data_IF_016995167921
#
_entry.id   IF_016995167921
#
_cell.length_a   1.000
_cell.length_b   1.000
_cell.length_c   1.000
_cell.angle_alpha   90.00
_cell.angle_beta   90.00
_cell.angle_gamma   90.00
#
_symmetry.space_group_name_H-M   'P 1'
#
loop_
_entity.id
_entity.type
_entity.pdbx_description
1 polymer ?
#
# COMPACT_ATOMS: atom_id res chain seq x y z
N UNK A 1 5.63 -3.12 -18.60
CA UNK A 1 4.80 -1.71 -19.03
C UNK A 1 3.77 -2.04 -19.78
N UNK A 2 3.49 -2.64 -20.48
CA UNK A 2 2.10 -2.67 -21.68
C UNK A 2 0.96 -3.06 -20.73
N UNK A 3 1.43 -4.29 -19.97
CA UNK A 3 0.28 -4.86 -19.02
C UNK A 3 -0.33 -3.76 -18.18
N UNK A 4 0.52 -2.58 -17.52
CA UNK A 4 0.26 -1.40 -16.54
C UNK A 4 -0.56 -0.76 -16.97
N UNK A 5 -0.21 -0.52 -18.49
CA UNK A 5 -0.95 0.69 -19.41
C UNK A 5 -2.48 0.41 -19.50
N UNK A 6 -2.68 -1.44 -20.23
CA UNK A 6 -3.81 -1.91 -20.19
C UNK A 6 -4.28 -1.57 -19.05
N UNK A 7 -3.98 -1.98 -17.85
CA UNK A 7 -4.77 -1.99 -16.62
C UNK A 7 -4.90 -0.35 -16.11
N UNK A 8 -4.44 0.71 -16.77
CA UNK A 8 -4.68 2.12 -16.40
C UNK A 8 -5.98 2.23 -17.32
N UNK A 9 -5.55 1.84 -18.88
CA UNK A 9 -6.98 2.21 -19.35
C UNK A 9 -8.13 1.61 -19.10
N UNK A 10 -7.75 0.34 -18.69
CA UNK A 10 -9.10 -0.85 -17.67
C UNK A 10 -10.11 0.11 -16.73
N UNK A 11 -9.14 1.17 -16.15
CA UNK A 11 -9.69 1.61 -14.98
C UNK A 11 -10.27 3.41 -15.51
N UNK A 12 -9.39 3.52 -16.34
CA UNK A 12 -10.32 5.07 -16.63
C UNK A 12 -11.11 4.12 -17.00
N UNK A 13 -11.65 3.54 -18.00
CA UNK A 13 -12.91 3.02 -18.78
C UNK A 13 -14.02 2.60 -17.25
N UNK A 14 -13.57 1.89 -16.77
CA UNK A 14 -14.58 1.68 -15.38
C UNK A 14 -14.75 3.27 -14.42
N UNK A 15 -14.03 4.22 -14.64
CA UNK A 15 -14.41 5.38 -13.71
C UNK A 15 -15.55 5.92 -15.36
N UNK A 16 -14.87 6.28 -15.88
CA UNK A 16 -15.92 6.67 -17.76
C UNK A 16 -17.09 6.22 -17.74
N UNK A 17 -17.53 4.85 -17.08
CA UNK A 17 -18.53 4.63 -17.10
C UNK A 17 -19.45 4.20 -16.20
N UNK A 18 -19.01 5.21 -14.97
CA UNK A 18 -19.75 4.78 -13.68
C UNK A 18 -19.36 3.87 -12.75
N UNK A 19 -18.41 2.95 -13.28
CA UNK A 19 -18.68 1.48 -12.18
C UNK A 19 -17.60 2.07 -11.16
N UNK A 20 -16.50 2.57 -11.35
CA UNK A 20 -15.51 3.27 -10.79
C UNK A 20 -15.58 4.58 -9.85
N UNK A 21 -15.65 4.77 -8.60
CA UNK A 21 -15.34 5.99 -8.17
C UNK A 21 -14.38 7.11 -8.59
N UNK A 22 -14.15 8.36 -8.49
CA UNK A 22 -13.40 9.49 -8.78
C UNK A 22 -13.77 9.96 -7.47
N UNK A 23 -12.27 9.82 -6.98
CA UNK A 23 -12.31 11.25 -5.83
C UNK A 23 -12.15 12.35 -6.80
N UNK A 24 -12.71 13.53 -6.20
CA UNK A 24 -13.04 14.76 -6.25
C UNK A 24 -12.06 15.50 -5.53
N UNK A 25 -11.15 14.90 -4.60
CA UNK A 25 -9.85 16.00 -4.25
C UNK A 25 -8.90 15.58 -4.91
N UNK A 26 -8.61 14.02 -5.32
CA UNK A 26 -7.30 13.69 -6.08
C UNK A 26 -7.22 13.53 -7.45
N UNK A 27 -8.47 13.20 -8.35
CA UNK A 27 -8.62 12.69 -9.13
C UNK A 27 -8.00 11.91 -9.67
N UNK A 28 -8.15 10.68 -8.58
CA UNK A 28 -7.23 9.51 -8.80
C UNK A 28 -8.90 8.51 -8.65
N UNK A 29 -8.76 7.10 -9.09
CA UNK A 29 -9.59 6.38 -9.05
C UNK A 29 -9.92 5.91 -7.09
N UNK A 30 -11.60 6.06 -6.48
CA UNK A 30 -11.59 5.58 -5.17
C UNK A 30 -12.48 4.43 -5.18
N UNK A 31 -11.71 3.62 -4.87
CA UNK A 31 -12.16 2.02 -4.28
C UNK A 31 -12.76 2.12 -2.97
N UNK A 32 -13.71 1.15 -3.19
CA UNK A 32 -14.39 1.36 -1.56
C UNK A 32 -13.47 0.70 -0.48
N UNK A 33 -13.22 -0.70 -0.98
CA UNK A 33 -11.71 -1.32 0.19
C UNK A 33 -10.67 -2.07 -1.11
N UNK A 34 -9.69 -1.35 -0.83
CA UNK A 34 -8.34 -2.40 -1.12
C UNK A 34 -7.87 -3.31 0.11
N UNK A 35 -7.63 -4.32 -0.42
CA UNK A 35 -7.01 -5.69 0.42
C UNK A 35 -5.67 -5.41 0.02
N UNK A 36 -4.80 -5.10 1.17
CA UNK A 36 -2.91 -5.30 1.13
C UNK A 36 -2.36 -6.28 2.30
N UNK A 37 -1.76 -6.92 1.68
CA UNK A 37 -0.40 -7.51 2.63
C UNK A 37 0.72 -6.52 2.63
N UNK A 38 1.67 -6.87 3.96
CA UNK A 38 2.94 -5.86 4.34
C UNK A 38 3.85 -7.40 4.34
N UNK A 39 5.14 -7.01 3.60
CA UNK A 39 6.33 -7.90 3.43
C UNK A 39 7.33 -7.21 4.61
N UNK A 40 8.20 -8.23 5.32
CA UNK A 40 9.21 -8.14 5.91
C UNK A 40 9.82 -6.76 5.91
N UNK A 41 9.74 -6.05 5.03
CA UNK A 41 10.64 -4.89 5.01
C UNK A 41 9.79 -4.00 4.76
N UNK A 42 8.57 -3.83 5.05
CA UNK A 42 6.99 -2.82 5.27
C UNK A 42 6.77 -2.46 4.04
N UNK A 43 6.98 -3.16 2.74
CA UNK A 43 6.72 -3.02 1.43
C UNK A 43 5.04 -3.34 1.65
N UNK A 44 4.09 -2.50 0.65
CA UNK A 44 2.57 -2.90 0.27
C UNK A 44 2.78 -2.52 -1.09
N UNK A 45 1.87 -3.91 -1.52
CA UNK A 45 1.29 -4.20 -3.01
C UNK A 45 2.62 -4.53 -4.10
N UNK A 46 3.69 -3.77 -5.06
CA UNK A 46 4.95 -3.62 -5.39
C UNK A 46 5.93 -2.27 -5.00
N UNK A 47 5.40 -1.70 -3.79
CA UNK A 47 6.23 -0.37 -3.53
C UNK A 47 7.26 -0.43 -2.53
N UNK A 48 8.43 -0.80 -2.83
CA UNK A 48 9.21 -0.96 -1.82
C UNK A 48 10.22 -0.32 -1.26
N UNK A 49 10.68 -0.46 0.09
CA UNK A 49 11.91 1.10 0.36
C UNK A 49 12.61 1.03 -0.30
N UNK A 50 13.27 2.70 -0.36
CA UNK A 50 14.00 3.09 -1.38
C UNK A 50 13.97 2.72 -2.18
N UNK A 51 13.10 2.15 -3.13
CA UNK A 51 12.49 2.21 -4.29
C UNK A 51 11.93 3.51 -5.12
N UNK A 52 12.77 4.04 -6.40
CA UNK A 52 11.97 5.49 -6.62
C UNK A 52 10.59 5.12 -7.00
N UNK A 53 10.28 4.27 -7.44
CA UNK A 53 8.42 4.14 -7.80
C UNK A 53 7.69 4.80 -6.42
N UNK A 54 8.13 4.30 -5.31
CA UNK A 54 7.51 5.30 -4.35
C UNK A 54 7.07 6.52 -4.20
N UNK A 55 8.02 7.00 -5.08
CA UNK A 55 7.92 8.82 -5.50
C UNK A 55 6.81 8.92 -6.73
N UNK A 56 6.46 7.48 -7.46
CA UNK A 56 5.43 7.87 -8.38
C UNK A 56 4.16 8.39 -7.67
N UNK A 57 3.76 9.57 -8.00
CA UNK A 57 2.45 10.37 -7.91
C UNK A 57 1.72 11.07 -9.05
N UNK A 58 1.78 10.55 -10.43
CA UNK A 58 1.06 10.54 -11.42
C UNK A 58 0.44 9.49 -12.18
N UNK A 59 1.08 8.75 -12.17
CA UNK A 59 0.40 7.32 -12.74
C UNK A 59 -0.85 6.52 -11.46
N UNK A 60 -1.93 5.79 -12.34
CA UNK A 60 -2.39 5.07 -11.43
C UNK A 60 -1.93 4.21 -11.38
N UNK A 61 -1.81 3.44 -12.37
CA UNK A 61 -0.66 2.03 -12.26
C UNK A 61 0.16 1.81 -13.00
N UNK A 62 1.40 1.66 -12.38
CA UNK A 62 2.97 1.27 -12.99
C UNK A 62 3.24 -0.17 -12.63
N UNK A 63 4.51 0.37 -13.24
CA UNK A 63 5.20 -1.26 -13.58
C UNK A 63 6.59 -0.83 -12.39
N UNK A 64 7.39 -2.23 -12.09
CA UNK A 64 8.40 -2.29 -11.91
C UNK A 64 9.01 -3.80 -11.98
N UNK A 65 10.31 -3.68 -12.50
CA UNK A 65 11.06 -4.64 -13.62
C UNK A 65 12.31 -5.13 -12.66
N UNK A 66 12.40 -4.28 -11.73
CA UNK A 66 13.71 -4.62 -10.86
C UNK A 66 13.55 -5.06 -9.08
N UNK A 67 12.22 -5.15 -9.44
CA UNK A 67 12.07 -5.89 -7.39
C UNK A 67 13.21 -6.17 -7.08
N UNK A 68 13.14 -6.10 -5.63
CA UNK A 68 14.42 -6.82 -5.07
C UNK A 68 13.42 -8.02 -4.40
N UNK A 69 12.36 -8.60 -4.58
CA UNK A 69 11.77 -9.63 -4.36
C UNK A 69 11.34 -10.34 -5.61
N UNK A 70 11.56 -11.51 -5.74
CA UNK A 70 11.06 -12.10 -6.94
C UNK A 70 9.50 -12.43 -7.17
N UNK A 71 8.94 -12.61 -8.22
CA UNK A 71 9.17 -12.67 -8.92
C UNK A 71 9.66 -10.95 -9.50
N UNK A 72 10.80 -10.40 -9.85
CA UNK A 72 11.25 -9.08 -10.30
C UNK A 72 10.33 -7.76 -10.96
N UNK A 73 9.81 -8.92 -12.16
CA UNK A 73 8.61 -8.11 -12.87
C UNK A 73 7.24 -8.12 -12.39
N UNK A 74 7.05 -7.06 -12.14
CA UNK A 74 5.49 -6.88 -11.57
C UNK A 74 4.63 -5.70 -12.08
N UNK A 75 3.06 -5.66 -11.87
CA UNK A 75 2.62 -4.27 -12.09
C UNK A 75 1.94 -4.02 -10.68
N UNK A 76 1.43 -2.61 -10.88
CA UNK A 76 1.12 -2.09 -8.88
C UNK A 76 0.23 -0.69 -9.26
N UNK A 77 -0.57 -0.46 -8.23
CA UNK A 77 -1.17 0.57 -8.04
C UNK A 77 0.14 1.48 -7.20
N UNK A 78 -0.11 2.52 -7.48
CA UNK A 78 1.05 4.01 -7.02
C UNK A 78 -0.03 4.47 -5.70
N UNK A 79 0.82 5.31 -4.62
CA UNK A 79 0.27 5.73 -3.31
C UNK A 79 -0.85 6.33 -3.36
N UNK A 80 -1.18 7.23 -4.88
CA UNK A 80 -2.36 8.07 -5.40
C UNK A 80 -3.73 7.52 -5.27
N UNK A 81 -3.18 6.24 -5.76
CA UNK A 81 -4.69 5.39 -6.06
C UNK A 81 -4.96 4.94 -4.82
N UNK A 82 -3.41 4.00 -3.93
CA UNK A 82 -4.09 3.43 -2.46
C UNK A 82 -3.96 4.02 -1.58
N UNK A 83 -4.22 5.93 -1.98
CA UNK A 83 -4.66 7.18 -0.96
C UNK A 83 -5.47 7.14 -1.19
N UNK A 84 -6.23 7.30 -2.56
CA UNK A 84 -7.90 7.67 -2.68
C UNK A 84 -8.66 6.46 -2.21
N UNK A 85 -8.32 5.50 -1.56
CA UNK A 85 -9.52 4.35 -1.09
C UNK A 85 -10.20 5.05 -0.01
N UNK A 86 -11.74 4.40 0.40
CA UNK A 86 -11.93 4.39 1.58
C UNK A 86 -11.72 3.74 2.86
N UNK A 87 -11.24 2.67 1.94
CA UNK A 87 -10.57 1.25 3.16
C UNK A 87 -9.55 0.51 2.89
N UNK A 88 -8.82 0.43 3.80
CA UNK A 88 -7.44 -0.37 3.37
C UNK A 88 -7.85 -1.58 4.74
N UNK A 89 -7.75 -2.55 4.44
CA UNK A 89 -7.46 -3.47 5.23
C UNK A 89 -6.51 -4.14 4.76
N UNK A 90 -5.10 -4.11 5.73
CA UNK A 90 -3.86 -4.63 5.68
C UNK A 90 -3.78 -6.12 6.48
N UNK A 91 -3.63 -7.04 5.46
CA UNK A 91 -3.65 -8.11 6.58
C UNK A 91 -2.29 -8.87 6.23
N UNK A 92 -1.34 -9.42 7.85
CA UNK A 92 -0.22 -9.35 8.09
C UNK A 92 -0.34 -10.38 9.11
N UNK A 93 0.45 -11.80 8.46
CA UNK A 93 0.74 -12.80 9.61
C UNK A 93 2.05 -13.68 9.63
N UNK A 94 2.37 -14.21 10.89
CA UNK A 94 3.40 -14.77 10.52
C UNK A 94 4.96 -14.03 11.37
N UNK A 95 5.64 -14.47 12.03
CA UNK A 95 6.76 -14.22 12.77
C UNK A 95 7.96 -13.17 11.69
N UNK A 96 8.18 -13.45 10.46
CA UNK A 96 8.59 -12.89 9.80
C UNK A 96 7.95 -11.39 9.71
N UNK A 97 6.88 -11.44 9.99
CA UNK A 97 6.54 -9.91 9.73
C UNK A 97 6.68 -8.92 10.78
N UNK A 98 6.69 -9.45 11.96
CA UNK A 98 6.81 -8.86 13.27
C UNK A 98 7.91 -7.53 13.41
N UNK A 99 8.95 -7.81 13.15
CA UNK A 99 9.63 -6.48 12.87
C UNK A 99 9.74 -5.46 12.14
N UNK A 100 8.56 -5.57 11.28
CA UNK A 100 8.21 -4.43 10.14
C UNK A 100 6.73 -4.30 10.88
N UNK A 101 6.19 -4.83 11.30
CA UNK A 101 4.94 -4.35 12.31
C UNK A 101 5.31 -3.53 13.16
N UNK A 102 6.59 -4.11 14.31
CA UNK A 102 7.01 -3.22 15.87
C UNK A 102 6.98 -1.78 15.03
N UNK A 103 7.91 -1.73 13.59
CA UNK A 103 8.32 -0.31 13.34
C UNK A 103 7.23 0.41 12.47
N UNK A 104 6.51 0.09 11.74
CA UNK A 104 5.50 0.54 11.44
C UNK A 104 3.92 0.89 12.31
N UNK A 105 4.27 0.78 13.14
CA UNK A 105 2.82 0.92 14.65
C UNK A 105 3.80 1.79 16.04
N UNK A 106 5.44 1.39 15.80
CA UNK A 106 6.08 2.20 17.06
C UNK A 106 5.96 3.94 16.93
N UNK A 107 6.26 3.82 17.94
CA UNK A 107 6.22 5.73 18.13
C UNK A 107 7.52 6.27 17.79
N UNK A 108 8.78 5.67 17.48
CA UNK A 108 9.87 5.79 16.84
C UNK A 108 10.49 7.30 15.98
N UNK A 109 9.41 8.18 16.54
CA UNK A 109 9.43 9.82 15.53
C UNK A 109 10.69 9.60 15.54
N UNK A 110 11.42 9.39 14.20
CA UNK A 110 12.72 10.51 14.51
C UNK A 110 13.98 9.80 12.75
N UNK A 111 13.33 8.53 12.03
CA UNK A 111 13.68 8.04 11.15
C UNK A 111 13.39 8.84 10.16
N UNK A 112 13.79 9.77 9.21
CA UNK A 112 13.32 10.48 7.34
C UNK A 112 12.69 8.87 6.83
N UNK A 113 13.10 8.00 7.06
CA UNK A 113 12.46 6.93 6.28
C UNK A 113 11.45 6.09 6.57
N UNK A 114 10.19 6.44 6.57
CA UNK A 114 9.13 5.91 6.54
C UNK A 114 9.10 4.70 5.18
N UNK A 115 8.64 3.35 6.22
CA UNK A 115 8.07 2.35 5.31
C UNK A 115 7.33 2.28 4.57
N UNK A 116 6.92 1.64 3.22
CA UNK A 116 6.11 2.02 2.13
C UNK A 116 4.48 1.67 3.36
N UNK A 117 4.39 0.82 4.27
CA UNK A 117 3.02 0.89 4.68
C UNK A 117 2.45 2.06 5.49
N UNK A 118 3.39 2.92 5.95
CA UNK A 118 3.14 3.82 6.40
C UNK A 118 3.06 5.30 5.78
N UNK A 119 3.27 5.02 4.72
CA UNK A 119 3.16 6.38 3.28
C UNK A 119 1.78 5.93 3.04
N UNK A 120 0.72 5.27 3.39
CA UNK A 120 -0.58 4.64 3.11
C UNK A 120 -1.04 5.73 3.78
N UNK A 121 -1.92 6.77 3.59
CA UNK A 121 -2.31 7.59 4.27
C UNK A 121 -3.70 7.97 3.38
N UNK A 122 -4.87 7.17 3.86
CA UNK A 122 -5.84 7.53 3.63
C UNK A 122 -6.15 8.83 3.84
N UNK A 123 -7.00 9.88 2.64
CA UNK A 123 -7.68 10.73 3.05
C UNK A 123 -8.76 11.12 3.51
N UNK A 124 -9.96 10.59 3.43
CA UNK A 124 -11.07 10.31 4.47
C UNK A 124 -11.41 8.94 4.92
N UNK A 125 -10.71 8.04 4.75
CA UNK A 125 -10.50 6.68 5.00
C UNK A 125 -9.96 5.97 6.39
N UNK A 126 -9.99 4.78 6.59
CA UNK A 126 -10.03 4.22 7.68
C UNK A 126 -8.71 2.77 7.18
N UNK A 127 -7.35 2.88 7.68
CA UNK A 127 -6.39 1.35 7.17
C UNK A 127 -6.78 0.47 8.42
N UNK A 128 -7.02 -0.75 8.74
CA UNK A 128 -7.46 -1.21 9.70
C UNK A 128 -6.84 -2.95 9.24
N UNK A 129 -5.80 -2.96 10.75
CA UNK A 129 -4.79 -3.75 11.12
C UNK A 129 -5.19 -5.21 10.87
N UNK A 130 -5.19 -6.40 10.41
CA UNK A 130 -5.80 -8.12 11.17
C UNK A 130 -4.56 -8.54 10.72
N UNK A 131 -4.34 -8.96 12.01
CA UNK A 131 -3.11 -10.01 12.69
C UNK A 131 -3.21 -11.09 12.66
N UNK A 132 -2.27 -11.66 12.88
CA UNK A 132 -1.91 -13.46 13.82
C UNK A 132 -1.20 -13.02 15.33
N UNK A 133 -1.40 -13.86 15.98
CA UNK A 133 -0.70 -13.32 17.12
C UNK A 133 1.33 -13.42 17.05
N UNK A 134 1.84 -14.20 15.79
CA UNK A 134 3.21 -13.93 15.45
C UNK A 134 3.74 -12.75 14.92
N UNK A 135 2.77 -12.33 14.35
CA UNK A 135 2.90 -10.89 13.53
C UNK A 135 2.88 -9.86 14.41
N UNK A 136 2.17 -9.81 15.45
CA UNK A 136 2.13 -9.02 16.53
C UNK A 136 3.87 -9.23 18.45
N UNK A 137 4.21 -10.15 17.90
CA UNK A 137 4.64 -10.93 18.90
C UNK A 137 5.99 -9.49 19.63
N UNK A 138 6.11 -9.03 19.11
CA UNK A 138 7.42 -7.46 19.11
C UNK A 138 6.76 -6.58 19.57
N UNK A 139 5.55 -6.52 19.41
CA UNK A 139 4.79 -5.42 20.43
C UNK A 139 4.66 -5.28 21.78
N UNK A 140 5.00 -4.32 22.54
CA UNK A 140 4.86 -3.97 23.96
C UNK A 140 3.57 -4.34 24.53
N UNK A 141 3.12 -4.67 25.40
CA UNK A 141 1.85 -5.00 26.12
C UNK A 141 0.55 -3.53 25.73
N UNK A 142 0.98 -2.32 25.40
CA UNK A 142 0.25 -1.53 25.51
C UNK A 142 0.34 -0.39 24.04
N UNK A 143 -0.14 -1.52 23.12
CA UNK A 143 -0.90 -0.51 22.10
C UNK A 143 -2.82 -1.01 21.91
N UNK A 144 -3.28 -0.96 22.34
CA UNK A 144 -4.79 -1.05 21.90
C UNK A 144 -5.14 -0.30 20.76
N UNK A 145 -4.85 -1.04 19.69
CA UNK A 145 -5.35 -1.22 18.27
C UNK A 145 -6.70 -0.51 18.21
#
# INVERSE_FOLDING_TARGET
EGAADDYEACLKHLVKTGVLGLSATTGFPKFDLMLLGMGPDGHVASLFPNHPLIKENTRWVTFINDSPKPPPERITFTFPVINSSVNVALVVTGPGEAAAVKRALGTEYGSSDLLPVQMVSLEDGKMTWFTDKEAVSLLQDKVYL
#
